data_IF_661162031783
#
_entry.id   IF_661162031783
#
_cell.length_a   1.000
_cell.length_b   1.000
_cell.length_c   1.000
_cell.angle_alpha   90.00
_cell.angle_beta   90.00
_cell.angle_gamma   90.00
#
_symmetry.space_group_name_H-M   'P 1'
#
loop_
_entity.id
_entity.type
_entity.pdbx_description
1 polymer ?
#
# COMPACT_ATOMS: atom_id res chain seq x y z
N UNK A 1 2.83 11.55 17.25
CA UNK A 1 2.19 11.16 16.48
C UNK A 1 1.09 11.30 16.53
N UNK A 2 -0.03 11.53 16.17
CA UNK A 2 -1.89 11.03 15.87
C UNK A 2 -1.91 11.09 14.75
N UNK A 3 -2.50 10.54 14.38
CA UNK A 3 -3.68 9.77 12.96
C UNK A 3 -4.49 9.77 13.09
N UNK A 4 -5.68 10.21 12.70
CA UNK A 4 -7.24 10.35 12.63
C UNK A 4 -7.67 9.77 11.40
N UNK A 5 -8.56 8.89 11.62
CA UNK A 5 -9.40 8.85 9.81
C UNK A 5 -10.97 9.22 10.23
N UNK A 6 -11.64 9.69 9.38
CA UNK A 6 -13.04 9.80 10.15
C UNK A 6 -13.70 9.50 8.64
N UNK A 7 -14.92 8.70 8.91
CA UNK A 7 -15.90 8.97 7.34
C UNK A 7 -17.11 9.46 8.08
N UNK A 8 -17.60 10.30 7.47
CA UNK A 8 -18.39 11.52 7.70
C UNK A 8 -19.72 10.59 7.43
N UNK A 9 -21.27 11.78 7.69
CA UNK A 9 -22.29 11.37 7.08
C UNK A 9 -22.35 10.94 5.99
N UNK A 10 -21.94 12.32 5.36
CA UNK A 10 -22.33 12.73 4.06
C UNK A 10 -21.58 11.76 2.90
N UNK A 11 -20.59 10.90 3.75
CA UNK A 11 -19.45 9.96 2.68
C UNK A 11 -18.40 10.75 2.43
N UNK A 12 -17.87 11.60 2.95
CA UNK A 12 -16.57 12.03 2.74
C UNK A 12 -16.12 12.07 3.83
N UNK A 13 -14.39 11.36 3.73
CA UNK A 13 -13.68 10.86 4.58
C UNK A 13 -12.46 12.17 4.78
N UNK A 14 -12.04 11.89 6.02
CA UNK A 14 -10.88 12.43 6.39
C UNK A 14 -9.54 12.03 7.19
N UNK A 15 -8.49 11.95 6.47
CA UNK A 15 -7.41 11.74 6.88
C UNK A 15 -6.29 13.09 8.00
N UNK A 16 -6.54 13.16 8.88
CA UNK A 16 -5.48 14.06 9.96
C UNK A 16 -4.20 13.17 10.88
N UNK A 17 -3.59 14.15 10.44
CA UNK A 17 -2.05 13.68 10.86
C UNK A 17 -0.84 15.08 12.04
N UNK A 18 -1.49 14.49 13.12
CA UNK A 18 -0.55 15.37 14.03
C UNK A 18 0.61 14.83 14.53
N UNK A 19 1.96 15.17 13.95
CA UNK A 19 3.39 15.20 14.57
C UNK A 19 4.22 15.69 15.02
N UNK A 20 4.97 15.45 16.15
CA UNK A 20 6.07 16.25 16.67
C UNK A 20 7.47 15.44 16.74
N UNK A 21 8.34 15.65 16.20
CA UNK A 21 9.64 14.76 15.47
C UNK A 21 10.54 15.94 16.34
N UNK A 22 11.62 15.51 17.07
CA UNK A 22 12.66 16.23 17.96
C UNK A 22 13.82 15.29 17.75
N UNK A 23 14.71 16.59 16.68
CA UNK A 23 15.81 15.94 16.11
C UNK A 23 17.05 15.89 17.17
N UNK A 24 17.37 14.87 17.35
CA UNK A 24 18.72 14.42 18.66
C UNK A 24 20.23 13.99 17.97
N UNK A 25 19.82 14.01 16.16
CA UNK A 25 21.00 13.97 15.61
C UNK A 25 21.24 14.97 14.17
N UNK A 26 22.88 15.17 14.08
CA UNK A 26 22.77 15.93 12.53
C UNK A 26 22.29 14.70 11.36
N UNK A 27 22.12 13.62 11.30
CA UNK A 27 21.62 12.74 10.63
C UNK A 27 20.22 12.88 10.28
N UNK A 28 19.50 13.01 10.83
CA UNK A 28 18.10 13.34 11.31
C UNK A 28 18.19 14.52 10.97
N UNK A 29 18.93 15.87 10.14
CA UNK A 29 18.38 17.08 9.78
C UNK A 29 18.29 16.75 7.77
N UNK A 30 18.63 15.05 7.90
CA UNK A 30 18.28 15.23 6.46
C UNK A 30 17.10 14.89 5.63
N UNK A 31 16.49 14.81 4.66
CA UNK A 31 15.70 14.72 4.13
C UNK A 31 14.64 13.57 4.23
N UNK A 32 14.72 12.98 4.89
CA UNK A 32 14.06 11.74 5.80
C UNK A 32 13.09 12.34 6.67
N UNK A 33 13.65 12.95 7.24
CA UNK A 33 13.16 14.15 8.50
C UNK A 33 13.04 15.23 8.64
N UNK A 34 14.19 16.28 7.91
CA UNK A 34 14.15 17.47 7.08
C UNK A 34 12.67 17.71 6.64
N UNK A 35 12.17 16.73 5.66
CA UNK A 35 10.99 17.30 4.68
C UNK A 35 9.86 16.45 4.98
N UNK A 36 8.40 16.04 4.47
CA UNK A 36 7.05 15.68 4.86
C UNK A 36 6.32 15.37 3.78
N UNK A 37 6.50 14.53 3.10
CA UNK A 37 5.73 13.99 2.07
C UNK A 37 4.00 13.75 1.77
N UNK A 38 3.54 14.01 1.22
CA UNK A 38 1.69 14.23 1.29
C UNK A 38 1.46 14.03 -0.16
N UNK A 39 1.02 12.51 -0.59
CA UNK A 39 0.25 12.42 -1.78
C UNK A 39 -1.34 12.44 -1.55
N UNK A 40 -1.94 13.42 -2.72
CA UNK A 40 -3.16 13.79 -2.75
C UNK A 40 -3.55 13.41 -4.05
N UNK A 41 -4.97 13.26 -4.37
CA UNK A 41 -5.28 13.62 -5.55
C UNK A 41 -6.59 14.64 -5.66
N UNK A 42 -6.07 16.27 -6.43
CA UNK A 42 -6.85 17.10 -6.06
C UNK A 42 -8.02 17.29 -6.51
N UNK A 43 -8.03 16.67 -7.71
CA UNK A 43 -9.50 16.61 -8.26
C UNK A 43 -10.46 16.13 -7.47
N UNK A 44 -10.27 14.78 -6.08
CA UNK A 44 -11.00 14.09 -5.66
C UNK A 44 -10.80 14.53 -3.63
N UNK A 45 -9.94 15.01 -3.46
CA UNK A 45 -9.15 15.46 -2.42
C UNK A 45 -8.69 17.17 -2.35
N UNK A 46 -8.54 17.47 -0.86
CA UNK A 46 -8.37 18.72 -0.19
C UNK A 46 -7.17 18.31 0.34
N UNK A 47 -6.10 18.92 -0.08
CA UNK A 47 -4.70 18.72 1.07
C UNK A 47 -4.94 20.26 1.95
N UNK A 48 -4.88 20.61 3.36
CA UNK A 48 -5.42 21.33 4.16
C UNK A 48 -3.82 21.44 5.15
N UNK A 49 -2.84 22.32 5.26
CA UNK A 49 -2.07 22.35 6.32
C UNK A 49 -2.33 23.49 7.50
N UNK A 50 -2.94 22.67 8.87
CA UNK A 50 -3.40 23.47 9.95
C UNK A 50 -2.14 24.14 10.25
N UNK A 51 -1.16 23.93 10.54
CA UNK A 51 0.31 24.09 10.95
C UNK A 51 1.48 23.22 10.72
N UNK A 52 2.30 24.07 10.65
CA UNK A 52 3.44 23.71 10.45
C UNK A 52 5.05 24.75 10.93
N UNK A 53 5.73 24.18 12.16
CA UNK A 53 6.75 24.95 12.07
C UNK A 53 7.62 24.38 13.06
N UNK A 54 9.17 24.90 13.54
CA UNK A 54 9.85 24.57 13.83
C UNK A 54 10.39 25.36 15.52
N UNK A 55 9.91 23.98 16.69
CA UNK A 55 10.16 25.07 17.34
C UNK A 55 11.51 24.65 18.12
N UNK A 56 12.37 25.73 17.89
CA UNK A 56 13.88 25.26 18.28
C UNK A 56 14.52 24.84 19.47
N UNK A 57 15.62 24.76 19.98
CA UNK A 57 16.18 24.45 21.39
C UNK A 57 16.22 25.02 22.11
N UNK A 58 16.24 26.54 22.02
CA UNK A 58 16.06 27.68 23.21
C UNK A 58 14.15 28.40 23.27
N UNK A 59 13.05 27.73 22.47
CA UNK A 59 12.14 27.65 22.42
C UNK A 59 11.90 28.62 21.24
N UNK A 60 12.22 29.13 20.38
CA UNK A 60 11.95 30.23 19.08
C UNK A 60 11.59 29.36 18.14
N UNK A 61 10.34 29.72 17.57
CA UNK A 61 8.96 29.37 17.26
C UNK A 61 9.33 29.34 15.20
N UNK A 62 10.03 28.86 14.53
CA UNK A 62 10.38 29.63 13.29
C UNK A 62 9.00 28.60 12.44
N UNK A 63 8.32 29.42 11.90
CA UNK A 63 7.01 28.72 11.06
C UNK A 63 7.64 28.42 9.65
N UNK A 64 7.27 27.21 8.93
CA UNK A 64 7.14 27.18 7.72
C UNK A 64 6.64 27.39 6.86
N UNK A 65 7.69 28.45 5.90
CA UNK A 65 7.36 30.09 4.97
C UNK A 65 6.55 29.40 3.44
N UNK A 66 5.33 29.75 3.08
CA UNK A 66 4.94 29.44 1.85
C UNK A 66 5.61 29.13 0.82
N UNK A 67 6.96 29.14 0.49
CA UNK A 67 7.76 29.30 -0.43
C UNK A 67 8.48 27.60 0.02
N UNK A 68 8.09 26.82 1.04
CA UNK A 68 8.98 25.86 1.33
C UNK A 68 7.46 24.95 1.73
N UNK A 69 6.43 25.11 1.22
CA UNK A 69 5.47 24.21 0.26
C UNK A 69 5.19 24.06 -1.15
N UNK A 70 5.72 22.89 -1.01
CA UNK A 70 6.19 22.94 -2.61
C UNK A 70 5.15 21.44 -3.37
N UNK A 71 4.44 21.58 -4.58
CA UNK A 71 3.53 20.61 -4.66
C UNK A 71 4.20 20.00 -6.09
N UNK A 72 4.59 18.72 -6.18
CA UNK A 72 5.61 18.04 -7.36
C UNK A 72 4.85 16.96 -8.09
N UNK A 73 5.00 16.08 -8.69
CA UNK A 73 4.85 14.85 -9.19
C UNK A 73 5.09 13.88 -8.50
N UNK A 74 4.39 13.06 -7.90
CA UNK A 74 4.69 11.49 -6.96
C UNK A 74 5.84 10.90 -8.10
N UNK A 75 7.06 10.47 -7.22
CA UNK A 75 8.13 9.82 -7.69
C UNK A 75 7.20 8.63 -8.07
N UNK A 76 6.69 8.21 -7.47
CA UNK A 76 5.94 6.57 -8.22
C UNK A 76 5.52 6.90 -9.31
N UNK A 77 4.95 7.87 -9.81
CA UNK A 77 3.77 8.51 -11.08
C UNK A 77 4.42 9.21 -11.60
N UNK A 78 6.19 9.17 -11.70
CA UNK A 78 6.95 10.27 -12.96
C UNK A 78 7.14 9.59 -13.91
N UNK A 79 6.79 8.41 -14.37
CA UNK A 79 6.87 7.60 -15.60
C UNK A 79 5.46 7.48 -15.89
N UNK A 80 4.62 8.07 -15.11
CA UNK A 80 2.99 7.29 -15.68
C UNK A 80 2.29 8.45 -15.64
N UNK A 81 1.80 8.98 -17.42
CA UNK A 81 0.97 10.27 -17.73
C UNK A 81 -0.32 9.99 -17.21
N UNK A 82 -1.04 8.58 -17.34
CA UNK A 82 -2.02 8.67 -16.65
C UNK A 82 -2.59 8.93 -15.56
N UNK A 83 -1.33 9.40 -14.45
CA UNK A 83 -1.27 9.67 -12.87
C UNK A 83 -1.01 10.75 -12.86
N UNK A 84 -0.71 11.94 -14.16
CA UNK A 84 0.08 13.35 -13.79
C UNK A 84 -1.14 14.40 -12.66
N UNK A 85 -2.27 13.54 -12.62
CA UNK A 85 -2.92 14.60 -12.08
C UNK A 85 -2.90 14.61 -10.26
N UNK A 86 -1.91 13.47 -9.69
CA UNK A 86 -1.27 13.28 -8.81
C UNK A 86 -0.85 14.03 -8.34
N UNK A 87 -0.89 14.73 -6.94
CA UNK A 87 0.21 15.77 -6.40
C UNK A 87 1.32 15.36 -4.73
N UNK A 88 2.08 15.15 -4.84
CA UNK A 88 2.51 15.64 -3.84
C UNK A 88 3.12 16.74 -3.41
N UNK A 89 2.62 16.87 -1.59
CA UNK A 89 2.91 18.32 -1.23
C UNK A 89 4.29 17.61 -0.25
N UNK A 90 5.11 18.57 -0.93
CA UNK A 90 6.40 18.35 0.09
C UNK A 90 6.70 19.35 0.76
N UNK A 91 6.33 19.55 2.02
CA UNK A 91 7.03 19.82 3.29
C UNK A 91 8.29 20.29 3.66
N UNK A 92 8.65 21.11 3.40
CA UNK A 92 10.38 21.48 3.87
C UNK A 92 10.33 22.15 5.11
N UNK A 93 10.65 21.53 5.67
CA UNK A 93 11.16 21.83 7.49
C UNK A 93 12.66 22.88 7.57
N UNK A 94 11.87 24.39 8.05
CA UNK A 94 13.19 25.20 8.26
C UNK A 94 13.72 25.62 9.68
N UNK A 95 14.47 25.99 9.98
CA UNK A 95 15.31 26.59 11.20
C UNK A 95 15.67 25.21 12.09
N UNK A 96 16.14 23.96 11.20
CA UNK A 96 16.04 22.49 12.32
C UNK A 96 18.09 23.04 12.90
N UNK A 97 17.83 22.68 13.74
CA UNK A 97 19.39 22.61 14.68
C UNK A 97 19.10 21.15 15.57
N UNK A 98 19.99 20.83 16.20
CA UNK A 98 19.80 19.85 17.22
C UNK A 98 19.02 20.12 18.37
N UNK A 99 18.36 19.50 18.71
CA UNK A 99 17.56 19.27 19.51
C UNK A 99 16.00 19.97 19.22
N UNK A 100 15.96 20.90 18.45
CA UNK A 100 14.58 21.45 17.83
C UNK A 100 13.52 20.17 17.70
N UNK A 101 12.50 20.69 17.59
CA UNK A 101 11.05 19.98 17.64
C UNK A 101 10.22 20.51 16.05
N UNK A 102 10.32 19.13 14.83
CA UNK A 102 9.53 19.75 14.06
C UNK A 102 7.67 19.48 14.53
N UNK A 103 7.00 20.89 14.56
CA UNK A 103 5.45 20.08 14.50
C UNK A 103 5.16 20.30 13.05
N UNK A 104 4.00 19.21 12.50
CA UNK A 104 3.14 19.23 11.26
C UNK A 104 2.40 19.00 11.89
N UNK A 105 0.88 19.64 11.31
CA UNK A 105 -0.51 18.82 11.30
C UNK A 105 -1.25 19.36 10.36
N UNK A 106 -1.91 18.56 9.56
CA UNK A 106 -2.18 18.79 8.12
C UNK A 106 -3.35 17.79 8.13
N UNK A 107 -4.43 17.53 7.23
CA UNK A 107 -5.98 17.00 6.91
C UNK A 107 -5.58 16.65 5.39
N UNK A 108 -6.17 15.62 4.76
CA UNK A 108 -6.77 15.45 3.32
C UNK A 108 -7.78 15.20 3.49
N UNK A 109 -8.61 15.31 2.97
CA UNK A 109 -10.14 15.30 3.00
C UNK A 109 -10.75 14.74 1.56
N UNK A 110 -11.02 13.73 1.32
CA UNK A 110 -12.18 13.41 0.51
C UNK A 110 -13.39 13.34 0.31
N UNK A 111 -13.70 13.90 -1.23
CA UNK A 111 -15.08 14.31 -1.62
C UNK A 111 -15.92 12.63 -1.45
N UNK A 112 -16.94 12.52 -1.55
CA UNK A 112 -17.90 11.49 -1.29
C UNK A 112 -18.13 11.03 -2.42
N UNK A 113 -17.98 9.53 -2.25
CA UNK A 113 -17.85 8.70 -3.71
C UNK A 113 -16.73 8.50 -4.66
N UNK A 114 -15.65 8.98 -4.15
CA UNK A 114 -14.53 8.73 -4.73
C UNK A 114 -13.75 7.48 -4.42
N UNK A 115 -13.54 7.64 -2.70
CA UNK A 115 -13.21 6.21 -2.01
C UNK A 115 -14.55 5.75 -1.79
N UNK A 116 -14.52 4.20 -2.04
CA UNK A 116 -16.24 3.31 -1.83
C UNK A 116 -16.63 3.63 -0.18
N UNK A 117 -15.48 3.24 0.42
CA UNK A 117 -16.00 3.01 1.92
C UNK A 117 -14.93 3.79 3.09
N UNK A 118 -14.57 3.67 4.13
CA UNK A 118 -13.32 3.76 4.73
C UNK A 118 -12.60 2.40 5.02
N UNK A 119 -11.37 2.54 4.48
CA UNK A 119 -10.63 1.41 4.56
C UNK A 119 -9.35 1.98 4.75
N UNK A 120 -9.05 1.02 5.96
CA UNK A 120 -7.44 1.93 6.35
C UNK A 120 -6.26 -0.05 6.67
N UNK A 121 -5.20 0.32 6.34
CA UNK A 121 -4.19 -0.17 6.69
C UNK A 121 -2.55 0.28 6.94
N UNK A 122 -2.81 0.21 8.50
CA UNK A 122 -1.72 1.52 8.61
C UNK A 122 -0.73 0.78 9.53
N UNK A 123 0.23 0.96 9.86
CA UNK A 123 1.74 0.50 10.13
C UNK A 123 2.30 1.43 11.25
N UNK A 124 1.90 0.94 12.31
CA UNK A 124 2.16 1.73 13.42
C UNK A 124 4.20 2.39 13.70
N UNK A 125 4.82 1.12 13.74
CA UNK A 125 6.03 1.64 13.72
C UNK A 125 6.66 2.68 12.90
N UNK A 126 7.40 3.55 12.90
CA UNK A 126 7.90 4.05 11.90
C UNK A 126 9.61 4.02 12.14
N UNK A 127 10.44 4.40 11.06
CA UNK A 127 11.69 4.62 11.17
C UNK A 127 12.62 4.98 12.51
N UNK A 128 12.20 6.01 13.02
CA UNK A 128 12.44 6.28 14.64
C UNK A 128 11.72 6.28 15.90
N UNK A 129 11.85 5.82 16.79
CA UNK A 129 11.00 5.48 18.07
C UNK A 129 9.77 6.26 18.04
N UNK A 130 8.70 6.11 18.69
CA UNK A 130 7.98 6.73 18.96
C UNK A 130 7.29 6.95 20.86
N UNK A 131 7.35 8.03 21.22
CA UNK A 131 7.10 8.33 22.43
C UNK A 131 5.49 8.01 22.81
N UNK A 132 4.90 8.45 21.82
CA UNK A 132 3.25 8.79 22.05
C UNK A 132 2.61 8.15 20.70
N UNK A 133 2.15 7.31 20.37
CA UNK A 133 1.40 7.31 19.27
C UNK A 133 -0.16 7.33 19.46
N UNK A 134 -0.80 8.04 18.95
CA UNK A 134 -2.59 7.99 19.24
C UNK A 134 -2.96 7.49 17.46
N UNK A 135 -3.99 6.63 17.60
CA UNK A 135 -4.95 6.13 16.45
C UNK A 135 -6.14 6.06 16.36
N UNK A 136 -6.74 7.01 16.06
CA UNK A 136 -8.71 6.60 15.78
C UNK A 136 -9.24 6.76 14.78
N UNK A 137 -10.13 5.84 14.71
CA UNK A 137 -11.26 6.34 13.38
C UNK A 137 -12.61 6.35 14.37
N UNK A 138 -13.02 7.45 13.20
CA UNK A 138 -13.85 7.80 13.56
C UNK A 138 -15.76 7.42 12.57
N UNK A 139 -16.63 6.93 12.78
CA UNK A 139 -17.56 6.30 11.87
C UNK A 139 -18.84 6.85 12.00
N UNK A 140 -19.52 7.07 11.50
CA UNK A 140 -21.03 7.00 12.23
C UNK A 140 -21.74 5.95 12.43
N UNK A 141 -22.77 5.92 13.65
CA UNK A 141 -23.06 4.96 14.38
C UNK A 141 -24.07 3.58 14.17
N UNK A 142 -24.49 4.34 12.52
CA UNK A 142 -25.15 3.01 11.43
C UNK A 142 -23.91 2.39 10.50
N UNK A 143 -22.89 2.44 10.24
CA UNK A 143 -22.13 2.02 9.97
C UNK A 143 -21.19 1.16 10.44
N UNK A 144 -21.36 0.02 9.68
CA UNK A 144 -19.90 -1.34 10.25
C UNK A 144 -19.32 -0.74 9.94
N UNK A 145 -18.35 -1.47 11.21
CA UNK A 145 -17.03 -1.31 11.39
C UNK A 145 -15.99 -2.05 12.20
N UNK A 146 -15.58 -3.16 10.67
CA UNK A 146 -14.67 -4.63 11.52
C UNK A 146 -13.20 -3.45 11.22
N UNK A 147 -12.33 -3.95 12.77
CA UNK A 147 -10.97 -3.47 12.66
C UNK A 147 -10.52 -4.53 13.95
N UNK A 148 -8.30 -4.83 13.82
CA UNK A 148 -7.80 -5.71 14.30
C UNK A 148 -6.95 -4.88 14.52
N UNK A 149 -5.97 -5.15 15.67
CA UNK A 149 -4.66 -4.71 15.76
C UNK A 149 -3.64 -6.02 15.01
N UNK A 150 -2.67 -5.75 14.69
CA UNK A 150 -1.66 -6.91 13.81
C UNK A 150 -0.89 -7.12 14.51
N UNK A 151 -0.41 -8.44 14.91
CA UNK A 151 1.59 -8.52 14.96
C UNK A 151 1.68 -7.98 16.67
N UNK A 152 0.77 -7.51 17.63
CA UNK A 152 0.89 -6.92 18.37
C UNK A 152 -0.41 -6.87 19.84
N UNK A 153 -0.40 -6.54 20.95
CA UNK A 153 -1.69 -6.39 21.80
C UNK A 153 -2.04 -4.74 21.89
N UNK A 154 -3.04 -4.28 21.44
CA UNK A 154 -3.21 -2.82 22.05
C UNK A 154 -4.90 -3.05 22.07
N UNK A 155 -5.61 -2.79 22.97
CA UNK A 155 -6.80 -2.40 23.22
C UNK A 155 -7.60 -1.35 23.48
N UNK A 156 -8.13 -1.29 22.29
CA UNK A 156 -9.21 0.53 22.10
C UNK A 156 -9.88 0.79 23.22
N UNK A 157 -10.37 2.12 23.22
CA UNK A 157 -11.01 2.62 23.50
C UNK A 157 -11.76 2.97 22.89
N UNK A 158 -13.67 2.54 22.88
CA UNK A 158 -14.50 2.92 22.26
C UNK A 158 -15.38 3.45 23.04
N UNK A 159 -15.64 4.76 22.09
CA UNK A 159 -16.73 5.42 22.36
C UNK A 159 -17.47 6.29 21.12
N UNK A 160 -18.79 5.99 21.89
CA UNK A 160 -20.48 6.84 21.14
C UNK A 160 -20.74 8.27 21.46
N UNK A 161 -20.50 8.91 20.69
CA UNK A 161 -21.42 10.18 20.89
C UNK A 161 -21.86 11.07 19.56
N UNK A 162 -22.50 11.71 19.93
CA UNK A 162 -23.17 12.80 18.41
C UNK A 162 -23.27 12.14 17.50
N UNK A 163 -23.88 10.55 17.56
CA UNK A 163 -24.00 9.59 16.27
C UNK A 163 -22.67 9.22 15.39
N UNK A 164 -21.66 9.59 16.60
CA UNK A 164 -20.31 9.05 15.50
C UNK A 164 -19.58 7.98 16.81
N UNK A 165 -19.39 6.56 16.09
CA UNK A 165 -18.43 5.51 16.98
C UNK A 165 -16.80 6.30 16.83
N UNK A 166 -16.47 6.22 17.28
CA UNK A 166 -14.78 6.61 17.44
C UNK A 166 -14.14 5.57 18.39
N UNK A 167 -12.79 4.45 17.76
CA UNK A 167 -12.36 3.58 18.18
C UNK A 167 -11.04 4.10 18.63
N UNK A 168 -10.45 4.30 19.66
CA UNK A 168 -8.79 4.82 19.89
C UNK A 168 -7.87 4.28 20.43
N UNK A 169 -6.76 3.98 19.63
CA UNK A 169 -6.06 3.45 20.32
C UNK A 169 -4.84 4.26 20.95
N UNK A 170 -3.86 3.84 22.16
CA UNK A 170 -2.83 4.88 22.39
C UNK A 170 -1.85 3.93 22.75
N UNK A 171 -1.30 4.15 22.52
CA UNK A 171 0.76 3.46 22.62
C UNK A 171 1.23 4.30 23.27
N UNK A 172 2.59 3.55 23.76
CA UNK A 172 3.90 4.69 24.80
C UNK A 172 5.14 3.29 24.37
N UNK A 173 6.08 4.58 23.91
CA UNK A 173 7.57 4.24 23.82
C UNK A 173 7.30 2.70 22.38
N UNK A 174 6.99 3.41 21.41
CA UNK A 174 6.67 2.26 19.87
C UNK A 174 7.75 2.25 19.96
N UNK A 175 8.69 1.28 20.00
CA UNK A 175 10.22 0.97 18.98
C UNK A 175 10.23 0.88 17.19
N UNK A 176 10.87 1.89 17.28
CA UNK A 176 11.47 2.01 15.78
C UNK A 176 11.37 0.40 14.99
N UNK A 177 11.07 0.37 13.62
CA UNK A 177 11.04 -0.95 12.83
C UNK A 177 12.78 -0.84 12.62
N UNK A 178 13.24 -2.02 11.96
CA UNK A 178 14.26 -2.33 11.62
C UNK A 178 14.56 -1.63 9.88
N UNK A 179 15.58 -1.43 9.94
CA UNK A 179 15.56 -0.68 7.98
C UNK A 179 15.81 -1.91 7.69
N UNK A 180 14.68 -2.07 6.59
CA UNK A 180 14.31 -3.51 5.64
C UNK A 180 14.51 -2.94 4.52
N UNK A 181 14.92 -3.08 3.69
CA UNK A 181 14.70 -2.59 2.42
C UNK A 181 13.14 -3.40 1.57
N UNK A 182 12.91 -4.75 2.00
CA UNK A 182 12.24 -5.61 1.93
C UNK A 182 10.23 -5.31 2.50
N UNK A 183 10.17 -4.53 2.88
CA UNK A 183 9.34 -4.23 3.87
C UNK A 183 8.17 -3.73 3.13
N UNK A 184 7.38 -4.36 2.43
CA UNK A 184 6.16 -4.18 1.31
C UNK A 184 4.74 -4.92 1.94
N UNK A 185 4.85 -5.65 2.74
CA UNK A 185 3.89 -5.84 3.57
C UNK A 185 4.25 -5.64 5.50
N UNK A 186 3.05 -5.75 5.91
CA UNK A 186 3.11 -6.04 7.27
C UNK A 186 3.50 -7.47 7.48
N UNK A 187 4.78 -7.66 7.49
CA UNK A 187 5.23 -8.93 7.57
C UNK A 187 4.85 -9.41 8.91
N UNK A 188 4.88 -10.57 9.13
CA UNK A 188 4.42 -11.47 10.51
C UNK A 188 4.85 -10.24 11.87
N UNK A 189 6.27 -9.37 11.82
CA UNK A 189 6.66 -8.97 13.17
C UNK A 189 6.57 -6.79 12.88
N UNK A 190 5.07 -6.90 12.29
CA UNK A 190 5.44 -5.05 11.87
C UNK A 190 4.10 -4.93 12.81
N UNK A 191 3.27 -4.43 13.85
CA UNK A 191 2.21 -3.96 14.05
C UNK A 191 1.58 -3.01 13.30
N UNK A 192 0.42 -3.16 12.66
CA UNK A 192 -0.48 -2.35 11.90
C UNK A 192 -1.96 -2.66 12.92
N UNK A 193 -3.29 -1.43 12.04
CA UNK A 193 -4.14 -1.32 12.17
C UNK A 193 -4.55 -1.59 10.85
N UNK A 194 -5.35 -2.85 10.83
CA UNK A 194 -6.52 -2.82 9.67
C UNK A 194 -7.74 -2.34 10.51
N UNK A 195 -8.21 -1.73 9.34
CA UNK A 195 -10.27 -1.42 9.21
C UNK A 195 -10.61 -1.37 7.83
N UNK A 196 -11.95 -1.60 8.22
CA UNK A 196 -12.83 -1.80 7.47
C UNK A 196 -14.67 -1.39 7.38
N UNK A 197 -15.15 -0.65 6.52
CA UNK A 197 -16.60 0.14 6.75
C UNK A 197 -17.87 -0.89 6.21
N UNK A 198 -16.38 -1.93 5.04
CA UNK A 198 -17.58 -2.62 4.35
C UNK A 198 -18.51 -3.93 4.71
N UNK A 199 -19.22 -3.68 4.40
CA UNK A 199 -19.85 -4.84 5.56
C UNK A 199 -19.69 -6.55 5.02
N UNK A 200 -18.39 -6.40 3.88
CA UNK A 200 -18.23 -8.26 3.97
C UNK A 200 -16.20 -7.85 3.42
N UNK A 201 -15.85 -8.69 3.17
CA UNK A 201 -14.64 -8.82 2.63
C UNK A 201 -15.11 -9.12 0.76
N UNK A 202 -16.10 -9.64 0.71
CA UNK A 202 -16.29 -9.94 -0.51
C UNK A 202 -17.12 -8.88 -1.18
N UNK A 203 -18.15 -7.59 -0.51
CA UNK A 203 -17.83 -6.28 -0.88
C UNK A 203 -16.91 -5.65 -1.38
N UNK A 204 -15.64 -5.49 -0.85
CA UNK A 204 -14.95 -4.55 -0.44
C UNK A 204 -14.12 -5.18 -1.99
N UNK A 205 -14.05 -6.67 -2.19
CA UNK A 205 -13.27 -7.44 -3.47
C UNK A 205 -14.11 -6.94 -5.10
N UNK A 206 -15.20 -6.71 -4.87
CA UNK A 206 -16.21 -6.39 -5.83
C UNK A 206 -16.17 -4.96 -6.35
N UNK A 207 -15.24 -4.44 -5.93
CA UNK A 207 -15.14 -3.10 -6.16
C UNK A 207 -13.86 -3.27 -7.64
N UNK A 208 -13.38 -4.26 -7.16
CA UNK A 208 -11.91 -4.62 -7.91
C UNK A 208 -12.10 -5.77 -9.46
N UNK A 209 -13.23 -7.15 -8.63
CA UNK A 209 -14.06 -7.42 -9.75
C UNK A 209 -14.65 -6.88 -10.67
N UNK A 210 -15.54 -5.86 -10.28
CA UNK A 210 -16.48 -5.33 -11.49
C UNK A 210 -15.64 -4.20 -12.22
N UNK A 211 -14.18 -4.03 -12.37
CA UNK A 211 -13.22 -3.39 -13.21
C UNK A 211 -12.63 -4.21 -14.28
N UNK A 212 -12.47 -5.61 -13.77
CA UNK A 212 -11.76 -6.86 -14.43
C UNK A 212 -12.88 -7.48 -15.82
N UNK A 213 -13.95 -7.14 -15.66
CA UNK A 213 -15.35 -7.23 -16.70
C UNK A 213 -15.17 -7.26 -18.29
N UNK A 214 -14.34 -6.27 -18.49
CA UNK A 214 -14.49 -6.26 -20.08
C UNK A 214 -12.68 -6.36 -20.59
N UNK A 215 -13.03 -7.55 -21.06
CA UNK A 215 -12.14 -8.39 -22.55
C UNK A 215 -12.41 -7.15 -23.78
N UNK A 216 -11.77 -6.16 -24.26
CA UNK A 216 -11.72 -5.34 -25.65
C UNK A 216 -10.94 -6.76 -26.63
N UNK A 217 -11.12 -6.09 -28.15
CA UNK A 217 -10.90 -6.41 -28.99
C UNK A 217 -9.40 -6.82 -29.12
N UNK A 218 -9.22 -5.44 -28.52
CA UNK A 218 -7.52 -5.14 -28.80
C UNK A 218 -6.69 -6.22 -27.72
N UNK A 219 -7.25 -6.97 -26.61
CA UNK A 219 -6.74 -7.66 -26.19
C UNK A 219 -6.83 -8.98 -26.62
N UNK A 220 -7.82 -9.56 -27.03
CA UNK A 220 -7.91 -10.41 -27.89
C UNK A 220 -6.55 -10.70 -29.32
N UNK A 221 -6.83 -9.44 -30.22
CA UNK A 221 -5.86 -9.82 -30.46
C UNK A 221 -4.34 -9.70 -30.46
N UNK A 222 -4.04 -8.92 -29.73
CA UNK A 222 -2.70 -8.94 -29.14
C UNK A 222 -2.56 -10.29 -28.58
N UNK A 223 -3.06 -11.10 -27.73
CA UNK A 223 -3.42 -12.07 -27.22
C UNK A 223 -3.39 -13.34 -28.17
N UNK A 224 -3.89 -13.31 -29.16
CA UNK A 224 -3.48 -14.27 -30.35
C UNK A 224 -2.41 -14.11 -31.03
N UNK A 225 -1.20 -12.80 -31.75
CA UNK A 225 -0.25 -12.23 -31.87
C UNK A 225 0.81 -12.63 -31.04
N UNK A 226 0.97 -12.52 -29.73
CA UNK A 226 1.46 -13.03 -28.93
C UNK A 226 2.19 -14.61 -29.01
N UNK A 227 0.83 -15.13 -28.42
CA UNK A 227 0.77 -16.08 -28.77
C UNK A 227 1.00 -17.38 -29.82
N UNK A 228 0.98 -16.79 -30.98
CA UNK A 228 0.79 -17.44 -32.22
C UNK A 228 2.05 -18.74 -32.50
N UNK A 229 2.85 -18.39 -32.07
CA UNK A 229 4.24 -19.31 -32.37
C UNK A 229 3.93 -20.30 -31.06
N UNK A 230 3.43 -20.54 -30.13
CA UNK A 230 3.27 -21.63 -29.00
C UNK A 230 2.85 -22.56 -29.14
N UNK A 231 3.32 -23.73 -29.51
CA UNK A 231 2.12 -24.61 -29.28
C UNK A 231 1.87 -25.54 -27.87
N UNK A 232 2.34 -25.29 -26.85
CA UNK A 232 1.59 -26.06 -25.67
C UNK A 232 0.93 -24.74 -24.80
N UNK A 233 0.17 -25.01 -23.69
CA UNK A 233 -0.27 -23.83 -23.28
C UNK A 233 0.50 -23.22 -22.22
N UNK A 234 1.89 -23.60 -21.41
CA UNK A 234 3.13 -23.31 -21.09
C UNK A 234 3.23 -22.42 -21.98
N UNK A 235 3.85 -22.48 -22.80
CA UNK A 235 4.33 -22.12 -23.67
C UNK A 235 4.15 -20.79 -24.00
N UNK A 236 2.17 -20.40 -24.19
CA UNK A 236 1.55 -19.24 -24.28
C UNK A 236 1.64 -18.26 -22.71
N UNK A 237 1.50 -19.32 -21.72
CA UNK A 237 1.88 -18.57 -20.55
C UNK A 237 2.91 -17.71 -20.37
N UNK A 238 4.12 -17.97 -20.60
CA UNK A 238 5.38 -17.87 -20.51
C UNK A 238 5.54 -16.13 -21.55
N UNK A 239 5.19 -16.74 -22.71
CA UNK A 239 5.25 -15.33 -23.67
C UNK A 239 3.91 -14.22 -22.89
N UNK A 240 3.44 -14.41 -22.39
CA UNK A 240 2.26 -13.21 -22.21
C UNK A 240 2.46 -13.11 -20.44
N UNK A 241 3.42 -13.40 -20.12
CA UNK A 241 3.93 -13.30 -18.29
C UNK A 241 5.38 -12.55 -19.11
N UNK A 242 6.18 -12.85 -20.24
CA UNK A 242 7.27 -12.21 -20.91
C UNK A 242 6.95 -10.73 -21.40
N UNK A 243 5.51 -10.71 -21.78
CA UNK A 243 5.09 -9.10 -22.56
C UNK A 243 4.83 -8.55 -21.25
N UNK A 244 4.12 -8.87 -20.06
CA UNK A 244 3.91 -8.30 -19.19
C UNK A 244 5.05 -7.77 -18.15
N UNK A 245 6.06 -8.37 -18.06
CA UNK A 245 7.03 -7.94 -17.56
C UNK A 245 7.95 -7.12 -18.29
N UNK A 246 7.59 -6.90 -19.72
CA UNK A 246 8.00 -5.93 -20.14
C UNK A 246 7.75 -4.90 -20.43
N UNK A 247 6.60 -4.27 -19.79
CA UNK A 247 5.74 -3.40 -19.38
C UNK A 247 6.90 -2.35 -18.61
N UNK A 248 6.34 -1.00 -18.68
CA UNK A 248 6.86 0.13 -17.49
C UNK A 248 6.09 -0.79 -16.08
N UNK A 249 6.93 -0.17 -15.13
CA UNK A 249 6.29 -0.02 -14.05
C UNK A 249 6.06 1.35 -13.46
N UNK A 250 4.79 1.56 -12.70
CA UNK A 250 4.18 2.59 -12.23
C UNK A 250 3.92 1.91 -10.68
N UNK A 251 4.66 2.37 -10.18
CA UNK A 251 4.67 2.17 -8.64
C UNK A 251 3.60 2.85 -7.45
N UNK A 252 2.69 3.23 -8.20
CA UNK A 252 1.26 3.33 -7.42
C UNK A 252 0.73 2.52 -6.53
N UNK A 253 0.26 2.71 -5.39
CA UNK A 253 -0.94 1.61 -4.50
C UNK A 253 -1.41 1.50 -5.36
N UNK A 254 -3.07 0.56 -4.85
CA UNK A 254 -3.82 0.32 -4.90
C UNK A 254 -4.82 1.64 -4.39
N UNK A 255 -4.18 1.50 -3.42
CA UNK A 255 -4.94 3.20 -2.44
C UNK A 255 -4.83 4.28 -3.12
N UNK A 256 -3.43 4.66 -3.83
CA UNK A 256 -2.93 5.36 -3.84
C UNK A 256 -3.80 5.97 -5.56
N UNK A 257 -4.12 4.96 -6.40
CA UNK A 257 -5.07 5.19 -7.34
C UNK A 257 -6.98 5.19 -6.96
N UNK A 258 -7.01 5.24 -5.93
CA UNK A 258 -8.47 5.05 -5.40
C UNK A 258 -9.03 3.88 -5.22
N UNK A 259 -8.22 2.82 -5.59
CA UNK A 259 -8.82 1.45 -6.02
C UNK A 259 -9.40 1.66 -7.29
N UNK A 260 -8.86 2.32 -8.33
CA UNK A 260 -9.21 1.77 -9.85
C UNK A 260 -8.19 1.56 -10.70
N UNK A 261 -8.42 0.70 -11.66
CA UNK A 261 -7.70 -0.16 -12.62
C UNK A 261 -8.17 0.66 -13.53
N UNK A 262 -7.22 1.00 -14.51
CA UNK A 262 -7.58 1.45 -16.12
C UNK A 262 -7.65 -0.15 -17.04
N UNK A 263 -8.34 0.55 -17.94
CA UNK A 263 -8.58 -0.65 -19.14
C UNK A 263 -7.63 -1.20 -19.17
N UNK A 264 -7.42 -2.97 -19.73
CA UNK A 264 -6.68 -3.35 -20.21
C UNK A 264 -6.31 -2.76 -21.60
N UNK A 265 -7.09 -2.20 -22.24
CA UNK A 265 -6.73 -1.53 -23.41
C UNK A 265 -5.81 -0.24 -23.31
N UNK A 266 -6.13 0.68 -22.25
CA UNK A 266 -5.00 1.12 -22.03
C UNK A 266 -3.88 1.16 -21.55
N UNK A 267 -3.98 -0.04 -20.70
CA UNK A 267 -2.59 -0.29 -20.08
C UNK A 267 -1.79 -0.54 -21.30
N UNK A 268 -2.31 -1.42 -22.56
CA UNK A 268 -1.83 -1.99 -23.82
C UNK A 268 -1.25 -0.78 -24.72
N UNK A 269 -2.02 0.32 -24.80
CA UNK A 269 -2.03 1.34 -25.41
C UNK A 269 -0.50 2.58 -25.07
N UNK A 270 -0.62 2.26 -23.58
CA UNK A 270 0.25 3.07 -22.76
C UNK A 270 1.60 2.04 -22.36
N UNK A 271 1.67 1.14 -22.41
CA UNK A 271 2.79 0.35 -22.14
C UNK A 271 3.63 0.27 -21.29
N UNK A 272 2.93 0.65 -19.98
CA UNK A 272 3.05 0.67 -18.63
C UNK A 272 2.16 0.13 -17.73
N UNK A 273 2.07 0.07 -16.36
CA UNK A 273 0.97 -0.05 -15.48
C UNK A 273 1.36 -0.46 -14.21
N UNK A 274 0.26 -0.02 -12.96
CA UNK A 274 0.58 -0.88 -11.78
C UNK A 274 0.86 -2.07 -11.77
N UNK A 275 0.80 -2.80 -10.44
CA UNK A 275 1.08 -4.33 -10.43
C UNK A 275 -0.29 -4.91 -10.37
N UNK A 276 -1.71 -4.14 -9.88
CA UNK A 276 -2.74 -4.54 -10.10
C UNK A 276 -3.32 -4.79 -11.19
N UNK A 277 -2.71 -3.56 -12.39
CA UNK A 277 -3.34 -3.53 -13.72
C UNK A 277 -2.77 -4.55 -14.67
N UNK A 278 -1.42 -4.71 -14.58
CA UNK A 278 -0.37 -5.96 -14.99
C UNK A 278 -1.31 -7.09 -14.59
N UNK A 279 -1.42 -7.42 -13.37
CA UNK A 279 -2.27 -8.71 -13.41
C UNK A 279 -3.58 -8.69 -14.00
N UNK A 280 -3.95 -7.82 -13.61
CA UNK A 280 -5.45 -8.01 -14.99
C UNK A 280 -5.46 -7.84 -16.29
N UNK A 281 -4.45 -7.28 -16.47
CA UNK A 281 -4.08 -7.33 -18.24
C UNK A 281 -3.57 -8.61 -18.28
N UNK A 282 -2.43 -9.22 -17.42
CA UNK A 282 -2.13 -10.85 -17.52
C UNK A 282 -3.97 -11.95 -17.79
N UNK A 283 -4.67 -11.57 -16.75
CA UNK A 283 -5.75 -12.46 -16.47
C UNK A 283 -6.61 -11.82 -17.99
N UNK A 284 -6.38 -11.18 -17.98
CA UNK A 284 -7.23 -10.95 -19.92
C UNK A 284 -6.77 -11.37 -20.51
N UNK A 285 -5.70 -11.13 -20.84
CA UNK A 285 -4.90 -12.08 -21.75
C UNK A 285 -4.58 -13.32 -22.11
N UNK A 286 -4.94 -14.28 -20.83
CA UNK A 286 -4.91 -15.52 -21.06
C UNK A 286 -6.32 -16.19 -21.15
N UNK A 287 -7.33 -15.37 -20.65
CA UNK A 287 -9.00 -15.68 -20.83
C UNK A 287 -9.35 -15.22 -22.08
N UNK A 288 -8.54 -14.47 -23.09
CA UNK A 288 -8.92 -14.19 -24.28
C UNK A 288 -8.43 -15.14 -25.40
N UNK A 289 -7.90 -16.10 -25.16
CA UNK A 289 -7.11 -17.08 -25.63
C UNK A 289 -7.55 -18.89 -25.09
N UNK A 290 -8.22 -18.04 -24.24
CA UNK A 290 -9.13 -19.64 -23.75
C UNK A 290 -8.47 -20.44 -22.77
N UNK A 291 -7.33 -19.90 -21.90
CA UNK A 291 -6.44 -19.96 -20.50
C UNK A 291 -7.42 -19.51 -19.48
N UNK A 292 -7.97 -20.70 -18.77
CA UNK A 292 -8.60 -20.22 -16.78
C UNK A 292 -7.28 -19.15 -16.56
N UNK A 293 -8.08 -17.97 -16.31
CA UNK A 293 -7.31 -17.05 -15.30
C UNK A 293 -7.85 -16.42 -14.12
N UNK A 294 -7.88 -16.87 -12.70
CA UNK A 294 -8.02 -15.70 -12.22
C UNK A 294 -7.45 -15.29 -10.97
N UNK A 295 -8.02 -13.60 -10.66
CA UNK A 295 -6.98 -13.49 -9.83
C UNK A 295 -7.16 -13.53 -8.14
N UNK A 296 -6.75 -13.75 -7.21
CA UNK A 296 -6.46 -13.87 -6.37
C UNK A 296 -5.75 -12.52 -5.53
N UNK A 297 -6.45 -11.93 -4.51
CA UNK A 297 -5.98 -11.07 -3.42
C UNK A 297 -5.42 -12.14 -2.31
N UNK A 298 -4.00 -11.18 -1.83
CA UNK A 298 -3.55 -11.58 -0.52
C UNK A 298 -3.85 -10.62 0.44
N UNK A 299 -4.24 -10.31 1.74
CA UNK A 299 -4.31 -9.92 2.98
C UNK A 299 -3.75 -10.47 4.14
N UNK A 300 -3.37 -9.51 4.77
CA UNK A 300 -2.68 -9.87 6.29
C UNK A 300 -3.70 -10.64 6.67
N UNK A 301 -3.34 -12.07 7.88
CA UNK A 301 -4.45 -13.07 8.44
C UNK A 301 -4.41 -12.01 9.69
N UNK A 302 -6.07 -11.73 9.46
CA UNK A 302 -7.13 -11.71 10.85
C UNK A 302 -7.79 -12.47 11.31
N UNK A 303 -8.05 -12.43 12.29
CA UNK A 303 -9.26 -12.76 13.06
C UNK A 303 -10.60 -12.78 13.09
N UNK A 304 -10.89 -11.31 13.11
CA UNK A 304 -11.93 -11.07 12.29
C UNK A 304 -11.87 -10.89 10.22
N UNK A 305 -12.24 -11.56 9.96
CA UNK A 305 -12.18 -12.05 8.22
C UNK A 305 -12.51 -10.60 7.67
N UNK A 306 -13.31 -9.63 8.16
CA UNK A 306 -14.03 -8.67 7.45
C UNK A 306 -13.25 -7.46 7.74
N UNK A 307 -12.34 -7.47 8.19
CA UNK A 307 -11.06 -6.18 9.08
C UNK A 307 -10.01 -5.84 8.37
N UNK A 308 -9.96 -6.98 7.33
CA UNK A 308 -8.94 -6.62 6.23
C UNK A 308 -9.61 -6.14 5.12
N UNK A 309 -9.87 -5.11 4.44
CA UNK A 309 -10.24 -4.21 3.34
C UNK A 309 -9.16 -4.26 2.27
N UNK A 310 -9.49 -3.23 1.20
CA UNK A 310 -8.82 -3.13 -0.20
C UNK A 310 -7.85 -2.53 0.19
N UNK A 311 -7.99 -1.94 1.87
CA UNK A 311 -6.26 -1.02 1.85
C UNK A 311 -5.12 -1.46 2.60
N UNK A 312 -6.14 -3.28 2.83
CA UNK A 312 -4.89 -4.21 3.41
C UNK A 312 -4.88 -5.42 2.40
N UNK A 313 -5.17 -4.75 1.15
CA UNK A 313 -4.96 -5.97 -0.39
C UNK A 313 -3.05 -5.69 -0.12
N UNK A 314 -2.16 -7.29 0.01
CA UNK A 314 -0.89 -6.52 -0.36
C UNK A 314 -0.42 -7.23 -1.50
N UNK A 315 -1.24 -7.72 -2.29
CA UNK A 315 -1.08 -7.99 -3.81
C UNK A 315 -2.52 -8.54 -4.61
N UNK A 316 -2.28 -8.42 -6.18
CA UNK A 316 -3.48 -9.15 -6.62
C UNK A 316 -2.60 -9.87 -8.01
N UNK A 317 -2.39 -11.04 -7.89
CA UNK A 317 -2.16 -12.12 -8.64
C UNK A 317 -2.54 -12.56 -9.74
N UNK A 318 -2.51 -13.21 -10.87
CA UNK A 318 -2.62 -14.71 -11.25
C UNK A 318 -1.77 -15.82 -10.38
N UNK A 319 -2.34 -16.71 -9.90
CA UNK A 319 -1.59 -17.92 -9.75
C UNK A 319 -1.34 -18.67 -10.58
N UNK A 320 0.12 -19.09 -10.37
CA UNK A 320 1.24 -20.07 -10.83
C UNK A 320 2.61 -20.12 -9.87
N UNK A 321 2.94 -20.62 -8.54
CA UNK A 321 3.79 -20.93 -8.24
C UNK A 321 4.43 -19.94 -7.54
N UNK A 322 4.56 -19.90 -6.05
CA UNK A 322 5.82 -18.75 -5.21
C UNK A 322 4.78 -18.17 -3.94
N UNK A 323 4.16 -18.08 -4.01
CA UNK A 323 3.20 -18.11 -2.57
C UNK A 323 3.42 -18.57 -1.54
N UNK A 324 4.01 -19.63 -1.58
CA UNK A 324 3.53 -20.40 -0.42
C UNK A 324 4.23 -20.34 0.62
N UNK A 325 5.46 -19.27 0.68
CA UNK A 325 6.20 -18.66 1.60
C UNK A 325 5.68 -17.81 2.51
N UNK A 326 4.72 -17.18 1.86
CA UNK A 326 4.35 -16.49 2.45
C UNK A 326 3.02 -16.68 3.41
N UNK A 327 2.35 -17.65 3.18
CA UNK A 327 1.21 -18.42 4.07
C UNK A 327 1.19 -18.58 5.64
N UNK A 328 2.19 -18.14 5.70
CA UNK A 328 1.96 -18.01 7.26
C UNK A 328 1.34 -16.91 7.73
N UNK A 329 1.65 -15.29 7.31
CA UNK A 329 1.13 -14.31 7.26
C UNK A 329 0.53 -13.75 6.76
N UNK A 330 -0.05 -14.27 5.68
CA UNK A 330 -1.26 -13.76 4.67
C UNK A 330 -2.30 -14.82 4.56
N UNK A 331 -3.47 -14.38 4.05
CA UNK A 331 -4.88 -15.22 3.83
C UNK A 331 -4.68 -14.57 2.64
N UNK A 332 -4.78 -15.72 1.40
CA UNK A 332 -5.22 -15.59 0.20
C UNK A 332 -6.53 -15.92 -0.30
N UNK A 333 -7.18 -15.14 -0.95
CA UNK A 333 -8.86 -15.48 -1.42
C UNK A 333 -8.68 -14.96 -3.08
N UNK A 334 -10.22 -15.87 -3.51
CA UNK A 334 -10.39 -15.21 -4.89
C UNK A 334 -11.20 -14.14 -4.48
N UNK A 335 -11.93 -13.49 -5.80
CA UNK A 335 -12.18 -12.34 -6.03
C UNK A 335 -13.95 -12.70 -4.96
N UNK A 336 -14.16 -13.53 -4.66
CA UNK A 336 -15.68 -13.71 -4.00
C UNK A 336 -15.33 -13.68 -2.65
N UNK A 337 -13.98 -13.77 -2.05
CA UNK A 337 -13.49 -13.66 -0.78
C UNK A 337 -13.18 -14.82 -0.16
N UNK A 338 -13.47 -15.85 -1.14
CA UNK A 338 -13.31 -17.27 -0.78
C UNK A 338 -11.81 -18.05 -0.53
N UNK A 339 -11.43 -18.70 0.39
CA UNK A 339 -10.26 -19.15 0.88
C UNK A 339 -9.83 -19.82 -0.12
N UNK A 340 -8.47 -19.57 -0.63
CA UNK A 340 -7.62 -20.68 -1.36
C UNK A 340 -6.52 -21.50 -0.46
N UNK A 341 -6.68 -22.42 -0.67
CA UNK A 341 -5.59 -23.64 -0.28
C UNK A 341 -4.44 -23.31 -1.36
N UNK A 342 -3.32 -23.06 -0.41
CA UNK A 342 -2.41 -22.96 -1.41
C UNK A 342 -1.36 -24.14 -1.29
N UNK A 343 -0.77 -25.08 -2.02
CA UNK A 343 -0.05 -26.03 -2.60
C UNK A 343 1.56 -25.66 -1.45
N UNK A 344 2.10 -26.66 -0.17
CA UNK A 344 3.47 -25.88 -0.66
C UNK A 344 4.35 -26.52 -1.27
N UNK A 345 4.94 -25.32 -2.29
CA UNK A 345 6.02 -26.04 -2.67
C UNK A 345 7.34 -26.23 -1.87
N UNK A 346 7.49 -26.93 -2.51
CA UNK A 346 9.11 -27.63 -1.43
C UNK A 346 10.20 -26.92 -2.17
N UNK A 347 10.33 -26.14 -3.16
CA UNK A 347 11.29 -24.93 -3.48
C UNK A 347 10.83 -23.54 -3.68
N UNK A 348 11.00 -22.85 -3.20
CA UNK A 348 11.46 -21.35 -2.90
C UNK A 348 12.11 -20.97 -4.15
N UNK A 349 11.94 -20.20 -5.16
CA UNK A 349 12.51 -19.35 -5.75
C UNK A 349 12.70 -18.02 -5.91
N UNK A 350 13.74 -17.59 -4.65
CA UNK A 350 13.43 -16.23 -4.41
C UNK A 350 13.51 -15.47 -5.72
N UNK A 351 13.20 -14.15 -5.69
CA UNK A 351 13.28 -13.07 -6.89
C UNK A 351 14.92 -12.85 -6.81
N UNK A 352 15.77 -12.57 -5.78
CA UNK A 352 16.97 -12.42 -5.97
C UNK A 352 18.13 -13.67 -6.73
N UNK A 353 17.72 -14.36 -7.25
CA UNK A 353 18.18 -15.85 -7.84
C UNK A 353 18.46 -15.61 -9.13
N UNK A 354 19.81 -14.52 -9.11
CA UNK A 354 21.18 -14.90 -9.77
C UNK A 354 21.50 -16.08 -9.32
N UNK A 355 21.21 -16.55 -8.40
CA UNK A 355 22.03 -17.44 -7.67
C UNK A 355 20.80 -18.67 -7.14
N UNK A 356 20.98 -19.61 -8.23
CA UNK A 356 20.30 -20.91 -8.33
C UNK A 356 21.40 -21.69 -7.69
N UNK A 357 20.68 -21.53 -6.35
CA UNK A 357 21.50 -22.79 -5.43
C UNK A 357 20.88 -24.69 -5.51
N UNK A 358 22.11 -25.16 -6.49
CA UNK A 358 21.68 -26.60 -6.23
C UNK A 358 22.11 -27.31 -4.87
N UNK A 359 21.46 -28.06 -4.66
CA UNK A 359 22.11 -28.72 -2.93
C UNK A 359 23.57 -29.09 -2.65
N UNK A 360 23.99 -29.51 -4.66
CA UNK A 360 25.65 -28.89 -4.43
C UNK A 360 25.98 -28.05 -4.04
N UNK A 361 25.43 -26.58 -4.53
CA UNK A 361 25.79 -25.40 -4.26
C UNK A 361 25.50 -24.72 -3.24
N UNK A 362 24.66 -24.93 -2.39
CA UNK A 362 24.17 -24.83 -0.81
C UNK A 362 25.50 -23.80 -0.19
N UNK A 363 26.52 -24.72 0.05
CA UNK A 363 27.79 -24.31 0.88
C UNK A 363 28.53 -23.00 -0.12
N UNK A 364 28.27 -23.34 -1.28
CA UNK A 364 29.18 -22.27 -1.97
C UNK A 364 28.00 -20.43 -2.55
N UNK A 365 26.45 -21.07 -1.96
CA UNK A 365 25.89 -20.00 -1.97
C UNK A 365 26.61 -19.33 -0.48
N UNK A 366 26.41 -20.10 0.74
CA UNK A 366 26.95 -20.04 1.94
C UNK A 366 27.84 -18.95 2.18
N UNK A 367 29.13 -19.75 1.43
CA UNK A 367 30.53 -19.03 1.34
C UNK A 367 30.26 -17.43 0.42
N UNK A 368 29.50 -17.56 -0.35
CA UNK A 368 29.28 -16.15 -1.20
C UNK A 368 28.28 -15.45 -0.55
N UNK A 369 27.40 -15.14 0.26
CA UNK A 369 26.54 -14.57 0.97
C UNK A 369 27.59 -13.86 1.95
N UNK A 370 28.59 -15.09 2.38
CA UNK A 370 29.44 -14.35 3.54
C UNK A 370 30.63 -13.59 2.79
N UNK A 371 30.97 -13.39 1.41
CA UNK A 371 31.75 -12.33 0.57
C UNK A 371 30.93 -11.07 0.60
N UNK A 372 29.74 -11.20 0.51
CA UNK A 372 28.74 -10.07 0.38
C UNK A 372 28.41 -9.54 1.29
N UNK A 373 28.67 -9.75 2.74
CA UNK A 373 28.55 -9.34 4.13
C UNK A 373 29.89 -8.39 4.13
N UNK A 374 30.23 -7.25 3.04
CA UNK A 374 31.04 -6.78 3.65
C UNK A 374 30.70 -5.52 4.61
N UNK A 375 31.85 -5.14 4.94
CA UNK A 375 31.62 -3.91 6.44
C UNK A 375 31.03 -2.91 6.02
#
# INVERSE_FOLDING_TARGET
>A
LSKAYTLHADGSQEMRVQKELTLFTHAAMNRVYGESFIIYNPEFQTLKIHDSYTRQKDGTIVKTPENALLEVLPSAAADAPAYNGLKEMVVVHTGLELGATIYLDYSVVTRPGYLPELDVCEQVEELSPIREYVFSLSVPESKPLHYEWLNGKAAPVVKTAGGMKTVTWTLKNVQPRPYSLDVSLPAGNVQAVVASTYASKADALKVIKQQLESNGKDVSELAQKLTASAQTTEQKKELLTAYIEGLGNCRLTLSQTGYRLRPASEVIRSAYGTEAEKAALLAALQQAIGIRAEIKAAFPKTEDKDAAGLAAVSGLFLFDKGIADIQDFVSVVDLNAQPIVLEKVSHVVSRTDTLQVSDKTGKALADGYRKFDLP
#
